data_IF_506892170243
#
_entry.id   IF_506892170243
#
_cell.length_a   1.000
_cell.length_b   1.000
_cell.length_c   1.000
_cell.angle_alpha   90.00
_cell.angle_beta   90.00
_cell.angle_gamma   90.00
#
_symmetry.space_group_name_H-M   'P 1'
#
loop_
_entity.id
_entity.type
_entity.pdbx_description
1 polymer ?
#
# COMPACT_ATOMS: atom_id res chain seq x y z
N UNK A 1 20.93 -16.03 -18.26
CA UNK A 1 20.74 -15.27 -16.91
C UNK A 1 21.16 -15.67 -15.63
N UNK A 2 20.57 -16.70 -15.56
CA UNK A 2 20.36 -17.16 -14.10
C UNK A 2 21.86 -17.80 -13.47
N UNK A 3 22.46 -18.07 -14.70
CA UNK A 3 24.19 -18.53 -14.30
C UNK A 3 25.09 -16.99 -14.06
N UNK A 4 24.46 -15.76 -14.57
CA UNK A 4 25.08 -14.35 -14.23
C UNK A 4 24.69 -14.08 -13.07
N UNK A 5 23.84 -14.18 -12.57
CA UNK A 5 23.50 -13.84 -11.20
C UNK A 5 23.74 -14.69 -9.93
N UNK A 6 24.45 -16.11 -10.71
CA UNK A 6 24.65 -17.02 -9.67
C UNK A 6 26.55 -16.80 -9.02
N UNK A 7 26.60 -15.79 -9.80
CA UNK A 7 28.44 -15.03 -9.44
C UNK A 7 28.37 -14.31 -8.61
N UNK A 8 28.99 -14.43 -7.10
CA UNK A 8 28.96 -13.87 -6.19
C UNK A 8 29.67 -12.62 -5.99
N UNK A 9 29.71 -12.11 -7.11
CA UNK A 9 30.23 -11.04 -7.52
C UNK A 9 29.29 -10.18 -8.44
N UNK A 10 27.98 -10.34 -8.47
CA UNK A 10 26.82 -9.18 -9.10
C UNK A 10 25.81 -9.65 -7.84
N UNK A 11 25.86 -10.26 -6.63
CA UNK A 11 24.90 -9.93 -5.40
C UNK A 11 25.92 -8.55 -4.80
N UNK A 12 26.29 -7.75 -5.71
CA UNK A 12 27.08 -6.71 -4.79
C UNK A 12 25.92 -6.00 -4.91
N UNK A 13 25.26 -5.21 -3.70
CA UNK A 13 24.54 -4.16 -3.37
C UNK A 13 24.56 -2.76 -4.66
N UNK A 14 25.72 -2.46 -4.79
CA UNK A 14 26.08 -1.52 -5.71
C UNK A 14 26.16 -1.80 -6.90
N UNK A 15 26.12 -3.55 -7.69
CA UNK A 15 25.92 -3.72 -8.77
C UNK A 15 24.03 -3.70 -9.41
N UNK A 16 23.26 -3.93 -8.43
CA UNK A 16 21.92 -4.07 -8.72
C UNK A 16 21.48 -2.27 -8.48
N UNK A 17 22.08 -1.86 -8.13
CA UNK A 17 21.42 -0.46 -7.97
C UNK A 17 22.02 0.19 -9.25
N UNK A 18 22.88 0.33 -9.50
CA UNK A 18 23.91 0.85 -11.12
C UNK A 18 22.81 0.58 -11.65
N UNK A 19 23.13 -0.72 -12.35
CA UNK A 19 22.12 -1.39 -13.16
C UNK A 19 20.95 -1.32 -13.57
N UNK A 20 20.04 -1.10 -12.52
CA UNK A 20 18.95 -0.47 -11.93
C UNK A 20 18.32 0.77 -12.85
N UNK A 21 19.76 1.79 -12.37
CA UNK A 21 19.37 3.17 -12.40
C UNK A 21 19.59 3.34 -14.02
N UNK A 22 20.22 3.24 -14.71
CA UNK A 22 20.20 3.14 -16.09
C UNK A 22 19.13 2.15 -17.24
N UNK A 23 17.95 1.39 -16.72
CA UNK A 23 17.11 0.33 -17.39
C UNK A 23 15.78 1.50 -17.23
N UNK A 24 15.40 1.40 -18.33
CA UNK A 24 14.17 2.22 -18.75
C UNK A 24 12.92 1.33 -17.95
N UNK A 25 11.73 2.54 -17.69
CA UNK A 25 11.06 1.87 -16.24
C UNK A 25 10.44 0.89 -16.75
N UNK A 26 9.88 0.93 -18.14
CA UNK A 26 8.91 -0.06 -18.50
C UNK A 26 9.63 -1.51 -18.62
N UNK A 27 11.10 -1.44 -18.87
CA UNK A 27 12.24 -2.58 -18.95
C UNK A 27 12.33 -3.28 -17.89
N UNK A 28 12.52 -2.30 -16.82
CA UNK A 28 12.45 -2.92 -15.18
C UNK A 28 11.64 -3.72 -14.95
N UNK A 29 10.02 -2.78 -15.33
CA UNK A 29 8.56 -3.41 -14.86
C UNK A 29 8.91 -4.87 -15.12
N UNK A 30 9.16 -4.80 -16.68
CA UNK A 30 8.91 -6.53 -17.53
C UNK A 30 9.98 -7.23 -16.57
N UNK A 31 11.34 -6.72 -16.83
CA UNK A 31 12.18 -7.82 -15.45
C UNK A 31 11.42 -8.08 -14.22
N UNK A 32 11.42 -7.20 -13.34
CA UNK A 32 10.48 -7.87 -12.31
C UNK A 32 9.46 -8.53 -11.97
N UNK A 33 8.49 -8.31 -13.27
CA UNK A 33 7.26 -8.86 -13.33
C UNK A 33 7.49 -10.53 -14.28
N UNK A 34 8.50 -10.33 -15.21
CA UNK A 34 8.41 -11.16 -15.93
C UNK A 34 9.99 -12.53 -15.34
N UNK A 35 10.63 -11.73 -14.71
CA UNK A 35 12.12 -12.57 -14.10
C UNK A 35 12.16 -12.45 -12.74
N UNK A 36 12.05 -11.44 -12.27
CA UNK A 36 12.37 -11.59 -10.56
C UNK A 36 11.00 -12.43 -9.83
N UNK A 37 9.56 -12.14 -10.05
CA UNK A 37 8.63 -12.85 -9.75
C UNK A 37 8.14 -14.33 -9.81
N UNK A 38 8.42 -14.76 -11.15
CA UNK A 38 8.65 -16.10 -11.53
C UNK A 38 9.52 -16.86 -10.88
N UNK A 39 11.61 -16.34 -10.74
CA UNK A 39 12.19 -16.43 -9.97
C UNK A 39 11.88 -17.11 -8.36
N UNK A 40 11.21 -15.58 -7.75
CA UNK A 40 10.51 -15.79 -6.48
C UNK A 40 9.55 -17.17 -6.37
N UNK A 41 8.72 -17.38 -7.07
CA UNK A 41 7.35 -17.95 -7.05
C UNK A 41 7.95 -19.46 -6.83
N UNK A 42 9.06 -20.06 -8.36
CA UNK A 42 9.47 -21.29 -8.84
C UNK A 42 10.57 -21.62 -7.51
N UNK A 43 11.05 -21.35 -7.10
CA UNK A 43 12.40 -21.38 -5.99
C UNK A 43 11.75 -22.53 -4.94
N UNK A 44 12.61 -23.56 -5.18
CA UNK A 44 12.29 -24.81 -3.70
C UNK A 44 12.85 -24.21 -2.58
N UNK A 45 11.94 -24.39 -1.77
CA UNK A 45 12.36 -23.89 0.17
C UNK A 45 14.11 -23.97 0.46
N UNK A 46 14.60 -25.57 -0.14
CA UNK A 46 16.07 -25.44 0.22
C UNK A 46 17.18 -24.42 -0.34
N UNK A 47 16.49 -23.90 -0.95
CA UNK A 47 17.42 -23.00 -1.82
C UNK A 47 17.10 -20.93 -1.50
N UNK A 48 16.36 -21.55 -0.78
CA UNK A 48 15.69 -19.63 0.46
C UNK A 48 17.02 -19.09 0.40
N UNK A 49 18.03 -19.52 1.30
CA UNK A 49 19.10 -18.74 1.86
C UNK A 49 20.28 -18.88 0.73
N UNK A 50 20.50 -19.17 -0.37
CA UNK A 50 21.65 -19.55 -1.41
C UNK A 50 21.07 -18.48 -2.45
N UNK A 51 19.66 -18.55 -2.45
CA UNK A 51 19.60 -17.95 -4.59
C UNK A 51 19.11 -16.79 -3.95
N UNK A 52 17.88 -16.62 -3.26
CA UNK A 52 16.51 -15.58 -2.64
C UNK A 52 17.17 -14.85 -1.62
N UNK A 53 17.64 -14.85 -0.76
CA UNK A 53 17.74 -14.03 0.25
C UNK A 53 19.05 -13.21 -0.31
N UNK A 54 20.26 -13.44 -0.69
CA UNK A 54 21.45 -12.55 -1.08
C UNK A 54 20.76 -11.58 -2.60
N UNK A 55 20.03 -12.12 -3.32
CA UNK A 55 19.51 -11.13 -4.07
C UNK A 55 18.10 -10.61 -4.46
N UNK A 56 17.22 -11.04 -3.45
CA UNK A 56 16.11 -10.36 -3.90
C UNK A 56 16.04 -9.07 -2.69
N UNK A 57 16.28 -8.81 -1.74
CA UNK A 57 16.42 -7.80 -0.70
C UNK A 57 17.02 -6.36 -1.71
N UNK A 58 18.24 -6.85 -2.02
CA UNK A 58 18.35 -5.36 -3.38
C UNK A 58 17.84 -5.28 -4.09
N UNK A 59 17.31 -6.46 -4.93
CA UNK A 59 16.64 -5.91 -6.29
C UNK A 59 14.90 -4.73 -5.40
N UNK A 60 14.45 -5.30 -4.57
CA UNK A 60 12.75 -4.95 -3.89
C UNK A 60 13.23 -3.05 -3.37
N UNK A 61 14.56 -3.19 -2.68
CA UNK A 61 15.28 -1.69 -2.29
C UNK A 61 15.40 -0.92 -3.48
N UNK A 62 16.48 -1.53 -4.65
CA UNK A 62 16.52 -0.42 -5.69
C UNK A 62 15.03 -0.15 -6.61
N UNK A 63 14.13 -0.84 -6.54
CA UNK A 63 13.05 -0.95 -7.18
C UNK A 63 12.01 -0.12 -6.31
N UNK A 64 11.87 -0.21 -4.59
CA UNK A 64 11.39 0.66 -4.04
C UNK A 64 11.58 2.12 -4.27
N UNK A 65 12.87 2.18 -3.97
CA UNK A 65 13.91 3.62 -4.29
C UNK A 65 13.27 4.17 -5.59
N UNK A 66 13.75 3.57 -6.63
CA UNK A 66 12.92 4.14 -7.91
C UNK A 66 11.98 4.73 -8.35
N UNK A 67 10.95 3.32 -8.10
CA UNK A 67 9.66 3.96 -8.01
C UNK A 67 9.31 5.28 -7.28
N UNK A 68 9.89 5.24 -5.73
CA UNK A 68 9.76 6.33 -4.63
C UNK A 68 10.59 8.03 -5.58
N UNK A 69 11.46 7.76 -6.43
CA UNK A 69 11.59 8.89 -7.23
C UNK A 69 10.90 9.06 -8.05
N UNK A 70 10.61 8.51 -9.28
CA UNK A 70 9.35 8.65 -9.84
C UNK A 70 7.90 9.59 -9.37
N UNK A 71 7.61 8.85 -8.41
CA UNK A 71 6.69 9.34 -7.79
C UNK A 71 7.05 11.32 -7.32
N UNK A 72 8.22 11.26 -6.40
CA UNK A 72 8.40 12.73 -6.16
C UNK A 72 9.20 13.41 -7.20
N UNK A 73 9.38 13.20 -8.50
CA UNK A 73 9.25 13.96 -9.75
C UNK A 73 8.35 14.44 -10.50
N UNK A 74 6.96 13.63 -10.41
CA UNK A 74 5.51 13.54 -10.72
C UNK A 74 4.88 14.73 -9.08
N UNK A 75 5.05 14.35 -8.05
CA UNK A 75 4.94 15.84 -7.03
C UNK A 75 5.32 16.87 -7.25
N UNK A 76 6.36 16.80 -7.47
CA UNK A 76 7.68 18.43 -7.97
C UNK A 76 7.01 19.01 -9.50
N UNK A 77 6.10 18.00 -10.11
CA UNK A 77 5.79 18.70 -11.48
C UNK A 77 4.33 18.79 -11.22
N UNK A 78 3.61 18.58 -10.36
CA UNK A 78 2.30 18.52 -10.10
C UNK A 78 2.10 20.52 -9.93
N UNK A 79 1.06 21.14 -11.01
CA UNK A 79 0.61 22.26 -11.20
C UNK A 79 1.76 23.18 -12.57
N UNK A 80 2.87 22.69 -12.94
CA UNK A 80 3.62 22.89 -14.05
C UNK A 80 2.41 22.95 -15.01
N UNK A 81 2.01 23.84 -16.19
CA UNK A 81 1.97 23.79 -17.68
C UNK A 81 2.59 23.22 -17.96
N UNK A 82 2.17 22.60 -19.07
CA UNK A 82 3.11 21.55 -20.20
C UNK A 82 2.64 22.30 -21.35
N UNK A 83 3.56 23.27 -22.24
CA UNK A 83 3.07 24.05 -23.80
C UNK A 83 3.32 23.35 -24.69
N UNK A 84 3.77 22.15 -24.44
CA UNK A 84 4.68 21.20 -25.65
C UNK A 84 3.82 19.89 -25.71
N UNK A 85 3.23 19.01 -26.70
CA UNK A 85 2.77 17.90 -26.94
C UNK A 85 3.64 16.95 -26.45
N UNK A 86 4.96 16.84 -26.04
CA UNK A 86 6.41 16.02 -26.03
C UNK A 86 6.41 16.38 -24.82
N UNK A 87 6.32 17.05 -23.61
CA UNK A 87 5.99 17.20 -22.24
C UNK A 87 4.68 16.64 -21.52
N UNK A 88 3.90 17.12 -22.42
CA UNK A 88 1.97 16.55 -21.80
C UNK A 88 2.75 14.89 -21.56
N UNK A 89 3.66 14.19 -23.06
CA UNK A 89 3.37 13.10 -23.65
C UNK A 89 4.73 12.63 -22.34
N UNK A 90 5.43 12.66 -21.73
CA UNK A 90 6.27 12.86 -21.33
C UNK A 90 5.79 12.47 -19.45
N UNK A 91 5.44 13.11 -19.14
CA UNK A 91 4.38 13.30 -18.36
C UNK A 91 3.63 12.20 -17.93
N UNK A 92 2.90 11.63 -18.67
CA UNK A 92 1.75 10.62 -18.94
C UNK A 92 2.34 9.25 -18.96
N UNK A 93 3.57 9.08 -19.36
CA UNK A 93 4.31 8.09 -19.71
C UNK A 93 4.67 7.87 -18.40
N UNK A 94 5.58 9.29 -17.80
CA UNK A 94 6.16 9.21 -16.21
C UNK A 94 5.01 9.01 -15.23
N UNK A 95 4.11 8.94 -14.87
CA UNK A 95 2.68 8.53 -14.35
C UNK A 95 2.18 7.05 -14.59
N UNK A 96 2.20 6.76 -16.12
CA UNK A 96 1.76 5.46 -16.16
C UNK A 96 2.69 4.24 -15.90
N UNK A 97 4.40 4.86 -16.08
CA UNK A 97 5.61 4.08 -15.75
C UNK A 97 5.10 4.04 -14.07
N UNK A 98 5.27 4.73 -13.29
CA UNK A 98 5.50 5.19 -11.89
C UNK A 98 4.40 4.05 -11.47
N UNK A 99 3.25 4.03 -11.55
CA UNK A 99 2.01 3.45 -11.62
C UNK A 99 2.22 1.91 -11.65
N UNK A 100 2.55 1.28 -12.62
CA UNK A 100 2.98 0.10 -13.22
C UNK A 100 3.81 -0.54 -12.19
N UNK A 101 4.86 0.56 -11.94
CA UNK A 101 6.01 -0.15 -10.93
C UNK A 101 5.58 -0.38 -9.82
N UNK A 102 4.80 0.39 -9.45
CA UNK A 102 4.14 0.49 -7.38
C UNK A 102 3.38 -0.74 -7.32
N UNK A 103 2.51 -1.13 -8.59
CA UNK A 103 1.74 -2.56 -8.41
C UNK A 103 2.46 -3.83 -8.54
N UNK A 104 3.78 -3.37 -9.60
CA UNK A 104 4.70 -4.71 -9.25
C UNK A 104 5.79 -4.92 -8.16
N UNK A 105 5.98 -3.89 -7.97
CA UNK A 105 6.60 -3.85 -6.50
C UNK A 105 5.94 -4.49 -5.07
N UNK A 106 4.34 -3.94 -4.82
CA UNK A 106 3.70 -4.26 -4.13
C UNK A 106 3.40 -5.88 -4.53
N UNK A 107 2.90 -6.08 -5.60
CA UNK A 107 2.85 -7.52 -5.67
C UNK A 107 3.99 -8.41 -5.97
N UNK A 108 5.63 -8.21 -5.79
CA UNK A 108 6.59 -8.61 -5.16
C UNK A 108 6.49 -9.11 -4.00
N UNK A 109 6.45 -7.61 -3.27
CA UNK A 109 6.37 -7.69 -1.60
C UNK A 109 5.14 -9.17 -1.25
N UNK A 110 4.33 -8.92 -1.49
CA UNK A 110 2.86 -9.70 -1.93
C UNK A 110 3.29 -11.30 -1.57
N UNK A 111 4.07 -11.87 -2.84
CA UNK A 111 4.40 -13.11 -2.88
C UNK A 111 5.75 -13.36 -1.79
N UNK A 112 6.43 -12.08 -1.66
CA UNK A 112 7.85 -12.38 -0.44
C UNK A 112 7.15 -13.00 0.71
N UNK A 113 6.40 -12.29 1.19
CA UNK A 113 5.48 -12.14 2.63
C UNK A 113 4.39 -13.64 2.73
N UNK A 114 3.81 -14.12 1.51
CA UNK A 114 2.84 -15.30 2.11
C UNK A 114 3.64 -16.65 1.30
N UNK A 115 4.85 -16.41 0.25
CA UNK A 115 5.27 -17.23 0.03
C UNK A 115 5.73 -18.37 0.83
N UNK A 116 5.48 -19.84 0.64
CA UNK A 116 6.65 -20.93 1.28
C UNK A 116 6.86 -21.98 1.14
N UNK A 117 7.45 -21.63 -0.14
CA UNK A 117 8.19 -22.58 -1.35
C UNK A 117 7.55 -24.01 -1.26
N UNK A 118 7.87 -24.46 -2.50
CA UNK A 118 7.18 -26.03 -2.16
C UNK A 118 8.28 -26.66 -2.33
N UNK A 119 8.03 -28.26 -1.56
CA UNK A 119 8.45 -28.75 -1.47
C UNK A 119 8.97 -30.42 -2.19
N UNK A 120 10.53 -30.47 -2.57
CA UNK A 120 10.96 -30.97 -3.61
C UNK A 120 10.45 -32.64 -3.90
N UNK A 121 9.65 -32.81 -2.90
CA UNK A 121 9.15 -34.25 -2.70
C UNK A 121 7.71 -34.61 -3.20
N UNK A 122 6.94 -33.08 -3.66
CA UNK A 122 6.02 -33.44 -4.23
C UNK A 122 5.63 -33.06 -5.74
N UNK A 123 6.93 -33.14 -6.48
CA UNK A 123 7.06 -33.48 -7.71
C UNK A 123 6.65 -34.86 -8.63
N UNK A 124 6.26 -35.95 -7.98
CA UNK A 124 5.34 -37.05 -8.76
C UNK A 124 4.18 -36.80 -8.28
N UNK A 125 3.39 -37.06 -9.41
CA UNK A 125 2.14 -36.55 -9.87
C UNK A 125 1.65 -35.14 -9.79
N UNK A 126 1.65 -34.91 -11.17
CA UNK A 126 0.59 -34.14 -12.26
C UNK A 126 1.15 -33.67 -13.50
N UNK A 127 1.54 -34.45 -14.46
CA UNK A 127 1.60 -34.37 -15.48
C UNK A 127 0.28 -34.26 -16.06
N UNK A 128 0.23 -32.62 -16.08
CA UNK A 128 -1.16 -32.34 -17.51
C UNK A 128 -0.38 -30.94 -18.06
N UNK A 129 0.15 -30.99 -18.64
CA UNK A 129 0.31 -30.09 -19.93
C UNK A 129 -1.06 -29.00 -20.03
N UNK A 130 -1.22 -27.58 -19.42
CA UNK A 130 -2.08 -26.25 -19.97
C UNK A 130 -1.01 -25.53 -21.11
N UNK A 131 -1.11 -25.64 -22.32
CA UNK A 131 -0.34 -24.67 -23.07
C UNK A 131 -1.44 -23.69 -24.05
N UNK A 132 -0.59 -22.74 -22.88
CA UNK A 132 -1.18 -21.30 -23.77
C UNK A 132 -2.46 -20.62 -23.05
N UNK A 133 -2.08 -19.21 -22.52
CA UNK A 133 -3.26 -18.38 -23.07
C UNK A 133 -2.41 -17.07 -22.95
N UNK A 134 -2.46 -16.34 -24.42
CA UNK A 134 -1.92 -15.43 -24.94
C UNK A 134 -2.55 -14.11 -23.64
N UNK A 135 -1.71 -13.23 -23.77
CA UNK A 135 -2.27 -11.93 -22.99
C UNK A 135 -3.04 -11.49 -24.19
N UNK A 136 -3.97 -11.11 -23.65
CA UNK A 136 -4.81 -10.17 -24.33
C UNK A 136 -5.29 -8.74 -23.86
N UNK A 137 -4.85 -7.63 -24.42
CA UNK A 137 -4.86 -6.21 -24.08
C UNK A 137 -5.70 -5.79 -23.67
N UNK A 138 -6.60 -5.58 -22.61
CA UNK A 138 -7.65 -5.13 -21.89
C UNK A 138 -6.95 -4.38 -20.92
N UNK A 139 -6.66 -2.79 -21.30
CA UNK A 139 -6.82 -1.96 -19.91
C UNK A 139 -8.38 -1.78 -19.54
N UNK A 140 -8.60 -2.04 -18.19
CA UNK A 140 -9.71 -1.56 -17.49
C UNK A 140 -10.26 -3.08 -17.14
N UNK A 141 -10.50 -4.01 -16.38
CA UNK A 141 -11.56 -4.81 -16.09
C UNK A 141 -10.91 -4.92 -14.44
N UNK A 142 -11.60 -4.11 -12.86
CA UNK A 142 -11.84 -4.55 -11.47
C UNK A 142 -11.89 -6.29 -11.98
N UNK A 143 -10.25 -6.90 -11.80
CA UNK A 143 -10.44 -8.04 -10.85
C UNK A 143 -9.82 -8.39 -9.77
N UNK A 144 -11.15 -8.50 -9.10
CA UNK A 144 -11.23 -9.33 -8.13
C UNK A 144 -11.20 -10.86 -7.82
N UNK A 145 -9.97 -11.16 -8.49
CA UNK A 145 -9.68 -12.69 -8.96
C UNK A 145 -8.89 -13.29 -7.69
N UNK A 146 -10.03 -14.11 -7.05
CA UNK A 146 -9.69 -14.96 -5.46
C UNK A 146 -9.25 -16.17 -6.84
N UNK A 147 -7.48 -16.16 -6.86
CA UNK A 147 -7.21 -17.52 -7.01
C UNK A 147 -6.97 -18.38 -6.06
N UNK A 148 -7.50 -19.62 -5.44
CA UNK A 148 -7.55 -20.81 -4.97
C UNK A 148 -6.26 -21.20 -5.48
N UNK A 149 -4.97 -21.22 -4.65
CA UNK A 149 -3.66 -22.67 -4.86
C UNK A 149 -4.54 -23.40 -4.59
N UNK A 150 -4.79 -24.81 -5.28
CA UNK A 150 -4.48 -26.27 -5.26
C UNK A 150 -3.58 -26.42 -4.01
N UNK A 151 -3.99 -27.11 -2.90
CA UNK A 151 -2.42 -27.60 -2.31
C UNK A 151 -2.06 -27.44 -1.36
N UNK A 152 -2.83 -27.16 -0.21
CA UNK A 152 -2.69 -26.98 1.44
C UNK A 152 -3.25 -25.73 2.15
N UNK A 153 -4.54 -26.17 3.18
CA UNK A 153 -4.93 -25.76 3.64
C UNK A 153 -5.46 -24.36 3.87
N UNK A 154 -6.81 -23.99 4.03
CA UNK A 154 -7.53 -22.98 4.77
C UNK A 154 -6.81 -22.57 5.70
N UNK A 155 -5.71 -21.05 5.10
CA UNK A 155 -5.48 -20.30 6.37
C UNK A 155 -5.20 -18.92 5.93
N UNK A 156 -6.39 -18.57 5.17
CA UNK A 156 -6.13 -17.05 4.62
C UNK A 156 -5.55 -15.80 5.65
N UNK A 157 -4.57 -16.30 6.39
CA UNK A 157 -3.62 -15.05 6.98
C UNK A 157 -2.02 -15.41 7.31
N UNK A 158 -1.48 -16.35 6.98
CA UNK A 158 -0.46 -17.02 7.40
C UNK A 158 0.68 -16.72 6.26
N UNK A 159 1.78 -16.02 7.54
CA UNK A 159 3.21 -15.77 6.77
C UNK A 159 3.17 -16.82 6.23
N UNK A 160 4.22 -16.02 4.76
CA UNK A 160 4.86 -17.30 3.99
C UNK A 160 5.78 -17.51 5.10
N UNK A 161 7.42 -18.44 4.64
CA UNK A 161 8.21 -18.93 5.66
C UNK A 161 9.45 -18.30 4.87
N UNK A 162 9.23 -17.70 3.65
CA UNK A 162 10.57 -16.85 2.99
C UNK A 162 10.69 -15.52 3.82
N UNK A 163 9.74 -14.75 3.90
CA UNK A 163 8.90 -13.72 5.10
C UNK A 163 10.16 -14.07 6.59
N UNK A 164 9.75 -15.17 6.99
CA UNK A 164 10.17 -15.20 8.07
C UNK A 164 11.72 -15.65 8.54
N UNK A 165 12.11 -16.01 7.39
CA UNK A 165 13.15 -16.37 7.06
C UNK A 165 13.78 -14.74 6.62
N UNK A 166 13.54 -13.90 6.07
CA UNK A 166 13.84 -12.56 6.15
C UNK A 166 14.32 -11.59 7.02
N UNK A 167 13.23 -11.80 7.94
CA UNK A 167 13.13 -11.45 9.24
C UNK A 167 14.39 -11.92 10.16
N UNK A 168 14.71 -13.06 10.00
CA UNK A 168 15.77 -13.94 10.89
C UNK A 168 17.50 -13.58 10.63
N UNK A 169 17.43 -13.16 9.32
CA UNK A 169 18.78 -13.10 8.81
C UNK A 169 20.01 -12.21 9.53
N UNK A 170 19.07 -11.16 10.36
CA UNK A 170 19.93 -10.00 10.84
C UNK A 170 20.07 -10.47 12.12
N UNK A 171 19.29 -11.68 13.11
CA UNK A 171 19.41 -12.36 14.54
C UNK A 171 20.64 -13.32 14.26
N UNK A 172 21.62 -13.42 13.37
CA UNK A 172 22.66 -14.35 12.89
C UNK A 172 23.88 -14.09 12.89
N UNK A 173 23.89 -12.73 12.62
CA UNK A 173 25.15 -12.36 12.27
C UNK A 173 25.60 -11.64 13.62
N UNK A 174 26.48 -12.74 14.46
CA UNK A 174 27.20 -11.46 15.47
C UNK A 174 28.92 -12.33 14.90
N UNK A 175 29.51 -11.24 14.25
CA UNK A 175 30.87 -11.19 14.40
C UNK A 175 31.26 -9.83 14.95
N UNK A 176 32.37 -10.28 15.69
CA UNK A 176 32.65 -9.36 16.60
C UNK A 176 34.11 -8.25 15.85
N UNK A 177 33.48 -7.32 14.89
CA UNK A 177 34.75 -6.21 14.39
C UNK A 177 33.92 -5.43 13.49
N UNK A 178 33.96 -4.04 13.94
CA UNK A 178 34.26 -2.65 13.59
C UNK A 178 33.02 -2.34 13.09
N UNK A 179 32.94 -0.59 13.98
CA UNK A 179 31.85 0.30 13.82
C UNK A 179 30.22 0.54 14.50
N UNK A 180 30.33 1.01 15.26
CA UNK A 180 28.91 1.15 15.94
C UNK A 180 27.70 2.36 15.46
N UNK A 181 27.77 2.10 13.87
CA UNK A 181 27.41 3.14 13.63
C UNK A 181 26.15 3.39 12.52
N UNK A 182 25.92 1.93 12.50
CA UNK A 182 24.82 1.62 11.51
C UNK A 182 23.63 1.03 12.67
N UNK A 183 22.61 0.98 13.32
CA UNK A 183 21.94 0.66 13.49
C UNK A 183 21.21 -0.34 12.22
N UNK A 184 21.28 -1.89 12.57
CA UNK A 184 20.87 -2.92 12.11
C UNK A 184 19.58 -3.19 12.62
N UNK A 185 18.08 -2.36 12.21
CA UNK A 185 16.80 -2.96 12.21
C UNK A 185 16.49 -2.86 11.03
N UNK A 186 15.54 -4.16 10.22
CA UNK A 186 15.24 -3.29 9.27
C UNK A 186 14.27 -5.17 8.78
N UNK A 187 12.89 -5.18 8.98
CA UNK A 187 12.06 -5.84 8.19
C UNK A 187 12.12 -4.86 7.09
N UNK A 188 13.07 -5.28 5.98
CA UNK A 188 12.87 -4.69 4.83
C UNK A 188 11.29 -4.39 4.62
N UNK A 189 10.61 -5.21 4.56
CA UNK A 189 8.85 -5.53 4.12
C UNK A 189 8.04 -4.48 4.55
N UNK A 190 8.71 -4.01 6.51
CA UNK A 190 7.62 -3.10 6.61
C UNK A 190 7.92 -1.84 6.21
N UNK A 191 9.33 -1.80 6.09
CA UNK A 191 9.75 -0.26 5.44
C UNK A 191 9.48 -0.22 3.88
N UNK A 192 9.80 -1.05 3.14
CA UNK A 192 9.48 -0.93 1.27
C UNK A 192 7.68 -0.51 1.45
N UNK A 193 6.73 -1.53 2.58
CA UNK A 193 5.26 -0.92 2.31
C UNK A 193 4.71 0.49 2.93
N UNK A 194 5.52 0.50 4.01
CA UNK A 194 5.61 2.09 4.86
C UNK A 194 6.03 3.50 3.60
N UNK A 195 6.66 3.00 3.06
CA UNK A 195 6.81 3.95 1.57
C UNK A 195 5.76 3.82 0.51
N UNK A 196 5.66 3.16 -0.07
CA UNK A 196 3.88 2.59 -0.55
C UNK A 196 3.34 3.53 0.01
N UNK A 197 2.60 3.84 0.94
CA UNK A 197 1.60 4.33 1.62
C UNK A 197 1.78 5.93 1.54
N UNK A 198 2.85 6.70 0.91
CA UNK A 198 2.68 7.93 0.89
C UNK A 198 3.08 8.39 -0.76
N UNK A 199 2.86 6.92 -1.92
CA UNK A 199 2.85 7.01 -3.28
C UNK A 199 1.03 7.65 -3.58
N UNK A 200 0.81 8.26 -4.40
CA UNK A 200 -0.57 8.74 -4.53
C UNK A 200 -1.50 8.28 -5.54
N UNK A 201 -1.25 6.70 -4.93
CA UNK A 201 -2.29 5.89 -5.82
C UNK A 201 -2.69 5.17 -4.40
N UNK A 202 -4.15 5.22 -4.53
CA UNK A 202 -5.03 4.95 -3.60
C UNK A 202 -5.32 3.20 -3.36
N UNK A 203 -5.25 2.55 -4.55
CA UNK A 203 -5.13 1.22 -4.81
C UNK A 203 -3.75 0.71 -3.92
N UNK A 204 -2.92 0.87 -4.51
CA UNK A 204 -1.68 0.54 -3.61
C UNK A 204 -1.62 0.35 -2.27
N UNK A 205 -2.10 2.11 -2.41
CA UNK A 205 -1.88 2.89 -0.65
C UNK A 205 -2.73 1.29 0.75
N UNK A 206 -4.42 1.15 -0.02
CA UNK A 206 -4.95 0.54 0.71
C UNK A 206 -4.72 -1.04 1.17
N UNK A 207 -4.22 -1.75 -0.06
CA UNK A 207 -3.26 -3.27 -0.25
C UNK A 207 -1.91 -2.75 0.39
N UNK A 208 -1.38 -1.82 0.67
CA UNK A 208 0.04 -1.98 1.51
C UNK A 208 -0.13 -1.72 2.81
N UNK A 209 -0.93 -0.80 3.18
CA UNK A 209 -1.85 -0.47 4.78
C UNK A 209 -2.17 -1.99 5.19
N UNK A 210 -2.95 -2.58 4.66
CA UNK A 210 -3.39 -3.74 4.97
C UNK A 210 -2.32 -4.76 5.05
N UNK A 211 -1.32 -5.60 4.37
CA UNK A 211 -0.16 -6.00 4.62
C UNK A 211 0.76 -5.18 6.06
N UNK A 212 0.41 -4.26 5.74
CA UNK A 212 1.34 -3.79 7.53
C UNK A 212 0.55 -4.28 8.40
N UNK A 213 -0.46 -4.45 8.37
CA UNK A 213 -1.18 -4.35 9.98
C UNK A 213 -0.98 -6.16 9.92
N UNK A 214 -1.25 -7.16 8.50
CA UNK A 214 -0.67 -8.44 9.22
C UNK A 214 0.63 -8.52 9.79
N UNK A 215 1.57 -8.01 8.95
CA UNK A 215 2.75 -8.05 9.38
C UNK A 215 3.14 -7.72 10.59
N UNK A 216 3.08 -6.81 11.12
CA UNK A 216 2.74 -5.78 12.55
C UNK A 216 2.35 -6.83 13.77
N UNK A 217 1.04 -7.59 13.32
CA UNK A 217 0.73 -8.54 13.79
C UNK A 217 0.73 -9.71 14.46
N UNK A 218 2.01 -10.32 12.95
CA UNK A 218 2.48 -11.44 13.01
C UNK A 218 3.89 -11.33 13.53
N UNK A 219 4.69 -10.22 13.55
CA UNK A 219 5.81 -10.34 14.21
C UNK A 219 6.09 -9.64 15.57
N UNK A 220 4.43 -9.86 16.63
CA UNK A 220 3.99 -8.96 17.66
C UNK A 220 3.54 -10.59 18.03
N UNK A 221 2.75 -11.33 17.50
CA UNK A 221 2.48 -12.65 17.98
C UNK A 221 3.47 -13.54 17.86
N UNK A 222 4.57 -13.48 18.32
CA UNK A 222 5.33 -15.06 17.72
C UNK A 222 4.66 -15.87 19.06
N UNK A 223 4.81 -17.14 18.52
CA UNK A 223 4.47 -18.44 18.96
C UNK A 223 5.50 -19.32 19.31
N UNK A 224 5.45 -19.14 20.68
CA UNK A 224 6.87 -19.71 21.43
C UNK A 224 5.61 -21.19 21.69
N UNK A 225 6.07 -22.55 20.68
CA UNK A 225 5.73 -23.51 21.01
C UNK A 225 6.53 -24.54 22.02
N UNK A 226 6.51 -24.66 23.57
CA UNK A 226 6.59 -25.34 24.38
C UNK A 226 5.90 -26.67 24.15
N UNK A 227 6.27 -27.66 24.66
CA UNK A 227 5.85 -29.07 24.40
C UNK A 227 4.72 -29.52 25.66
N UNK A 228 4.09 -28.05 26.32
CA UNK A 228 2.66 -28.09 27.33
C UNK A 228 1.94 -26.71 27.31
N UNK A 229 2.06 -26.16 26.79
CA UNK A 229 1.21 -24.85 27.06
C UNK A 229 1.68 -24.22 25.82
N UNK A 230 0.36 -23.04 24.40
CA UNK A 230 0.79 -22.27 23.82
C UNK A 230 0.89 -21.05 25.12
N UNK A 231 2.16 -20.24 25.15
CA UNK A 231 2.26 -19.21 25.47
C UNK A 231 2.66 -18.25 24.44
N UNK A 232 1.52 -17.31 23.89
CA UNK A 232 1.82 -16.26 22.88
C UNK A 232 3.01 -15.27 24.10
N UNK A 233 4.05 -15.04 22.81
CA UNK A 233 4.93 -14.32 23.70
C UNK A 233 4.59 -12.93 22.61
N UNK A 234 4.00 -11.88 23.29
CA UNK A 234 4.12 -10.63 22.54
C UNK A 234 5.32 -9.97 22.73
N UNK A 235 6.03 -10.05 21.50
CA UNK A 235 7.45 -8.98 21.72
C UNK A 235 6.41 -7.73 21.18
N UNK A 236 6.92 -6.51 21.75
CA UNK A 236 6.96 -5.65 21.11
C UNK A 236 7.59 -5.03 20.00
N UNK A 237 6.98 -4.61 18.92
CA UNK A 237 7.70 -3.55 17.95
C UNK A 237 8.83 -2.54 18.20
N UNK A 238 10.18 -2.45 17.95
CA UNK A 238 11.41 -1.67 18.25
C UNK A 238 10.54 -0.24 17.48
N UNK A 239 11.35 0.89 18.59
CA UNK A 239 10.40 2.17 18.90
C UNK A 239 10.92 2.60 16.96
N UNK A 240 11.73 2.63 16.87
CA UNK A 240 12.43 3.50 15.40
C UNK A 240 11.46 2.79 14.43
N UNK A 241 11.33 1.23 14.38
CA UNK A 241 10.38 1.09 13.44
C UNK A 241 9.00 1.35 13.56
N UNK A 242 8.13 1.35 14.36
CA UNK A 242 6.60 1.78 14.92
C UNK A 242 7.18 2.93 14.81
N UNK A 243 7.77 4.17 14.59
CA UNK A 243 7.73 5.78 14.55
C UNK A 243 8.24 5.55 12.99
N UNK A 244 8.75 4.60 12.21
CA UNK A 244 8.52 5.10 10.61
C UNK A 244 7.50 4.68 10.23
N UNK A 245 6.76 3.65 10.44
CA UNK A 245 5.65 3.05 9.64
C UNK A 245 4.48 3.85 9.97
N UNK A 246 4.49 4.27 11.47
CA UNK A 246 3.66 5.52 11.84
C UNK A 246 3.62 6.78 11.00
N UNK A 247 4.75 7.44 10.80
CA UNK A 247 5.06 8.07 9.93
C UNK A 247 4.80 8.13 8.12
N UNK A 248 4.73 7.03 7.43
CA UNK A 248 4.78 6.11 6.51
C UNK A 248 2.76 6.15 6.34
N UNK A 249 2.05 5.87 7.67
CA UNK A 249 0.88 5.88 7.52
C UNK A 249 0.31 7.38 7.53
N UNK A 250 0.96 8.08 8.65
CA UNK A 250 0.19 9.73 8.63
C UNK A 250 0.16 10.49 7.20
N UNK A 251 1.84 10.28 6.14
CA UNK A 251 1.90 10.48 5.07
C UNK A 251 0.92 10.08 3.96
N UNK A 252 0.45 8.68 4.06
CA UNK A 252 -0.54 8.06 3.31
C UNK A 252 -1.94 8.71 3.56
N UNK A 253 -1.99 9.20 4.71
CA UNK A 253 -3.61 9.85 5.25
C UNK A 253 -3.68 10.85 4.61
N UNK A 254 -2.50 11.58 4.26
CA UNK A 254 -2.27 12.84 3.74
C UNK A 254 -2.72 13.06 2.16
N UNK A 255 -1.93 12.06 1.32
CA UNK A 255 -1.78 12.22 0.22
C UNK A 255 -3.46 11.41 0.11
N UNK A 256 -3.86 10.10 0.18
CA UNK A 256 -4.67 9.07 0.22
C UNK A 256 -6.30 9.33 0.72
N UNK A 257 -5.67 9.98 1.75
CA UNK A 257 -6.82 9.57 2.89
C UNK A 257 -8.43 10.07 2.46
N UNK A 258 -8.43 10.83 1.37
CA UNK A 258 -10.15 11.71 1.18
C UNK A 258 -10.44 11.21 -0.25
N UNK A 259 -9.62 10.51 -1.33
CA UNK A 259 -9.76 10.03 -2.32
C UNK A 259 -10.48 8.67 -2.22
N UNK A 260 -10.44 7.83 -1.52
CA UNK A 260 -11.36 6.02 -0.96
C UNK A 260 -11.30 6.08 0.33
N UNK A 261 -12.74 5.79 0.66
CA UNK A 261 -12.91 5.62 1.89
C UNK A 261 -12.24 3.88 2.63
N UNK A 262 -11.93 3.19 1.38
CA UNK A 262 -11.52 2.26 1.76
C UNK A 262 -10.01 2.33 2.10
N UNK A 263 -9.31 3.01 1.43
CA UNK A 263 -7.83 3.32 1.58
C UNK A 263 -7.79 3.88 3.51
N UNK A 264 -8.93 4.97 3.14
CA UNK A 264 -8.30 5.78 4.92
C UNK A 264 -8.63 5.27 5.82
N UNK A 265 -9.85 3.80 6.06
CA UNK A 265 -10.37 2.62 6.72
C UNK A 265 -9.34 1.44 7.24
N UNK A 266 -8.67 1.40 6.03
CA UNK A 266 -7.54 0.73 5.87
C UNK A 266 -6.08 1.09 6.80
N UNK A 267 -6.01 2.54 6.54
CA UNK A 267 -4.80 3.43 7.06
C UNK A 267 -5.14 3.72 8.32
N UNK A 268 -6.21 3.92 8.89
CA UNK A 268 -6.48 4.05 10.22
C UNK A 268 -6.55 2.86 11.02
N UNK A 269 -6.60 1.78 10.47
CA UNK A 269 -6.35 0.23 10.91
C UNK A 269 -5.39 0.20 10.91
N UNK A 270 -3.98 0.16 10.15
CA UNK A 270 -3.18 -0.06 10.50
C UNK A 270 -2.40 1.03 11.44
N UNK A 271 -3.10 2.40 11.68
CA UNK A 271 -1.99 3.15 12.45
C UNK A 271 -2.33 2.70 13.94
N UNK A 272 -3.52 2.58 14.83
CA UNK A 272 -3.93 1.65 15.76
C UNK A 272 -3.50 0.26 15.54
N UNK A 273 -3.09 -0.31 15.17
CA UNK A 273 -2.62 -1.52 14.97
C UNK A 273 -0.72 -1.56 15.15
N UNK A 274 0.01 -0.85 14.43
CA UNK A 274 0.97 -0.02 14.83
C UNK A 274 1.17 0.65 16.31
N UNK A 275 -0.09 0.97 16.85
CA UNK A 275 0.27 2.03 17.96
C UNK A 275 -0.02 1.03 19.32
N UNK A 276 -0.55 0.03 18.77
CA UNK A 276 -1.00 -1.15 20.19
C UNK A 276 0.46 -1.84 20.15
N UNK A 277 0.85 -2.05 18.99
CA UNK A 277 2.71 -3.08 18.46
C UNK A 277 3.36 -2.90 19.06
N UNK A 278 3.56 -1.11 19.68
CA UNK A 278 4.68 -0.61 20.33
C UNK A 278 4.69 -1.10 21.75
N UNK A 279 5.97 -1.07 22.98
CA UNK A 279 5.88 -0.63 24.62
C UNK A 279 4.87 0.60 24.55
N UNK A 280 4.14 0.35 25.73
CA UNK A 280 2.93 1.36 26.04
C UNK A 280 3.73 2.99 26.34
N UNK A 281 4.83 2.32 26.86
CA UNK A 281 6.15 4.11 27.41
C UNK A 281 6.30 4.30 25.55
N UNK A 282 6.95 3.37 24.27
CA UNK A 282 7.23 3.74 23.35
C UNK A 282 5.94 4.62 22.91
N UNK A 283 4.87 3.90 22.56
CA UNK A 283 3.56 5.29 22.06
C UNK A 283 3.69 5.99 22.90
N UNK A 284 3.77 6.50 24.15
CA UNK A 284 3.29 7.71 24.83
C UNK A 284 4.26 8.83 24.72
N UNK A 285 5.64 8.69 24.40
CA UNK A 285 6.73 9.25 23.73
C UNK A 285 6.91 9.01 22.62
N UNK A 286 7.30 8.31 22.32
CA UNK A 286 7.99 8.36 20.49
C UNK A 286 6.90 8.41 19.44
N UNK A 287 6.12 7.90 19.73
CA UNK A 287 4.31 7.84 18.51
C UNK A 287 3.76 9.17 19.01
N UNK A 288 3.67 9.50 19.91
CA UNK A 288 3.31 10.66 20.37
C UNK A 288 3.76 11.95 20.04
N UNK A 289 4.88 12.09 19.90
CA UNK A 289 5.85 13.08 19.52
C UNK A 289 5.75 13.38 18.22
N UNK A 290 5.68 11.86 17.20
CA UNK A 290 5.60 12.10 15.86
C UNK A 290 4.59 12.75 15.58
N UNK A 291 3.24 12.30 16.11
CA UNK A 291 1.75 12.94 15.82
C UNK A 291 1.79 14.47 16.26
N UNK A 292 2.08 14.38 17.18
CA UNK A 292 2.08 16.12 17.72
C UNK A 292 3.76 17.08 16.72
N UNK A 293 4.12 16.24 15.86
CA UNK A 293 5.12 17.40 15.07
C UNK A 293 4.65 17.50 14.07
N UNK A 294 3.96 16.48 13.51
CA UNK A 294 3.47 16.39 12.59
C UNK A 294 2.10 17.03 12.16
N UNK A 295 1.23 16.69 13.02
CA UNK A 295 -0.26 17.74 13.26
C UNK A 295 0.21 19.24 13.43
N UNK A 296 1.28 19.70 14.19
CA UNK A 296 1.99 21.16 14.18
C UNK A 296 2.82 21.63 13.33
N UNK A 297 3.48 20.76 12.30
CA UNK A 297 3.38 21.48 10.84
C UNK A 297 2.37 21.75 10.26
N UNK A 298 1.68 20.72 9.95
CA UNK A 298 0.23 21.11 9.15
C UNK A 298 -0.81 21.74 9.56
N UNK A 299 -0.83 22.24 11.12
CA UNK A 299 -1.45 23.43 11.32
C UNK A 299 -1.00 24.74 11.74
N UNK A 300 0.20 25.41 11.33
CA UNK A 300 0.85 25.96 11.03
C UNK A 300 1.30 26.98 12.49
N UNK A 301 2.03 25.65 13.37
CA UNK A 301 2.70 25.85 14.06
C UNK A 301 2.04 26.95 15.58
N UNK A 302 0.82 27.22 15.12
CA UNK A 302 -0.16 27.93 16.55
C UNK A 302 0.03 26.90 18.11
N UNK A 303 0.91 27.52 19.13
CA UNK A 303 1.32 27.30 19.77
C UNK A 303 0.17 26.78 20.58
N UNK A 304 -0.96 27.59 20.80
CA UNK A 304 -2.41 27.32 21.68
C UNK A 304 -2.76 26.03 21.40
N UNK A 305 -2.93 25.57 20.07
CA UNK A 305 -3.28 24.32 19.48
C UNK A 305 -2.29 22.69 19.75
N UNK A 306 -1.16 23.22 20.44
CA UNK A 306 0.02 21.84 21.09
C UNK A 306 -0.75 21.66 22.34
N UNK A 307 -1.09 22.50 23.39
CA UNK A 307 -1.84 21.90 24.34
C UNK A 307 -3.28 21.07 24.30
N UNK A 308 -4.21 21.31 22.95
CA UNK A 308 -5.56 20.75 23.20
C UNK A 308 -4.73 19.30 22.10
N UNK A 309 -4.00 19.43 20.93
CA UNK A 309 -3.20 17.71 20.08
C UNK A 309 -3.18 17.38 21.54
N UNK A 310 -2.32 17.38 22.41
CA UNK A 310 -1.59 16.55 23.92
C UNK A 310 -2.82 16.03 24.66
N UNK A 311 -3.71 16.95 24.73
CA UNK A 311 -4.79 16.10 26.03
C UNK A 311 -5.40 15.29 24.76
N UNK A 312 -5.83 15.42 23.49
CA UNK A 312 -6.39 15.16 22.46
C UNK A 312 -6.35 13.24 22.68
N UNK A 313 -4.50 13.41 22.18
CA UNK A 313 -3.52 12.09 22.61
C UNK A 313 -3.13 11.61 23.57
N UNK A 314 -3.94 12.22 24.81
CA UNK A 314 -3.97 11.75 26.04
C UNK A 314 -5.28 10.68 26.21
N UNK A 315 -6.20 11.98 25.43
CA UNK A 315 -7.49 11.05 25.66
C UNK A 315 -7.73 9.86 25.02
N UNK A 316 -7.00 9.80 23.82
CA UNK A 316 -6.50 8.36 23.39
C UNK A 316 -5.75 7.47 23.53
N UNK A 317 -4.99 7.77 24.48
CA UNK A 317 -4.06 6.85 25.20
C UNK A 317 -4.57 5.98 25.82
N UNK A 318 -5.60 6.63 26.68
CA UNK A 318 -6.17 6.20 27.59
C UNK A 318 -7.81 4.94 27.09
N UNK A 319 -7.87 5.41 26.04
CA UNK A 319 -8.80 4.85 25.59
C UNK A 319 -8.41 3.07 24.95
N UNK A 320 -6.57 3.59 24.28
CA UNK A 320 -5.93 2.58 23.87
C UNK A 320 -5.80 1.72 25.30
N UNK A 321 -5.35 1.81 25.96
CA UNK A 321 -4.46 1.26 27.19
C UNK A 321 -5.01 1.24 28.74
N UNK A 322 -6.28 2.36 28.66
CA UNK A 322 -6.47 2.51 30.36
C UNK A 322 -7.23 1.24 30.80
N UNK A 323 -8.71 1.13 29.99
CA UNK A 323 -9.20 -0.42 30.76
C UNK A 323 -8.85 -1.64 30.15
N UNK A 324 -8.55 -2.97 30.56
CA UNK A 324 -7.62 -4.06 30.65
C UNK A 324 -9.50 -5.03 30.96
N UNK A 325 -10.28 -4.91 31.69
CA UNK A 325 -11.55 -5.48 32.06
C UNK A 325 -12.40 -5.26 30.63
N UNK A 326 -12.57 -4.17 30.13
CA UNK A 326 -13.01 -4.04 29.12
C UNK A 326 -12.62 -3.00 27.88
N UNK A 327 -12.10 -3.73 27.07
CA UNK A 327 -10.96 -3.05 26.30
C UNK A 327 -12.04 -2.60 24.71
N UNK A 328 -11.62 -0.89 24.69
CA UNK A 328 -12.36 -0.69 23.74
C UNK A 328 -12.20 -1.42 22.41
N UNK A 329 -13.45 -1.73 21.38
CA UNK A 329 -13.52 -2.49 20.18
C UNK A 329 -12.81 -2.04 19.25
N UNK A 330 -12.08 -2.36 18.07
CA UNK A 330 -11.26 -1.66 17.06
C UNK A 330 -11.65 -0.78 16.59
N UNK A 331 -13.04 -0.90 16.02
CA UNK A 331 -14.00 0.27 15.22
C UNK A 331 -13.92 1.65 16.26
N UNK A 332 -13.84 1.78 17.84
CA UNK A 332 -14.26 2.35 18.43
C UNK A 332 -12.17 3.22 18.61
N UNK A 333 -11.32 2.68 18.59
CA UNK A 333 -10.17 2.85 18.50
C UNK A 333 -9.87 3.49 17.30
N UNK A 334 -10.30 3.14 16.13
CA UNK A 334 -10.22 3.82 15.13
C UNK A 334 -10.79 4.81 14.81
N UNK A 335 -11.93 4.94 15.50
CA UNK A 335 -12.86 6.47 15.22
C UNK A 335 -11.72 7.15 16.37
N UNK A 336 -11.71 7.14 17.09
CA UNK A 336 -10.95 8.13 18.32
C UNK A 336 -8.86 8.24 17.24
N UNK A 337 -8.67 7.62 16.86
CA UNK A 337 -7.45 7.83 16.15
C UNK A 337 -7.74 8.71 15.10
N UNK A 338 -8.91 8.17 14.14
CA UNK A 338 -9.51 9.15 13.42
C UNK A 338 -9.79 10.81 14.11
N UNK A 339 -10.42 11.20 15.13
CA UNK A 339 -10.14 12.26 15.12
C UNK A 339 -9.16 13.38 15.55
N UNK A 340 -8.15 12.48 16.11
CA UNK A 340 -6.44 13.27 16.32
C UNK A 340 -6.50 13.25 14.55
N UNK A 341 -5.60 12.52 14.01
CA UNK A 341 -5.34 12.86 12.43
C UNK A 341 -6.73 13.63 11.55
N UNK A 342 -7.75 13.70 12.05
CA UNK A 342 -8.33 14.50 11.12
C UNK A 342 -7.50 15.88 10.23
N UNK A 343 -7.09 16.48 10.78
CA UNK A 343 -6.46 17.56 10.21
C UNK A 343 -5.38 17.33 9.56
N UNK A 344 -4.84 16.30 9.55
CA UNK A 344 -3.67 15.83 8.32
C UNK A 344 -4.42 15.15 7.03
N UNK A 345 -5.73 14.20 7.15
CA UNK A 345 -6.64 13.85 6.58
C UNK A 345 -6.32 14.85 5.06
N UNK A 346 -5.88 14.28 3.91
CA UNK A 346 -6.02 15.18 2.76
C UNK A 346 -7.00 15.81 2.17
N UNK A 347 -7.07 16.78 1.04
CA UNK A 347 -8.72 17.29 0.37
C UNK A 347 -8.87 16.56 -0.85
N UNK A 348 -10.12 16.23 -0.56
CA UNK A 348 -10.65 15.25 -1.98
C UNK A 348 -10.46 16.37 -3.18
N UNK A 349 -10.15 15.62 -4.63
CA UNK A 349 -9.71 16.39 -5.77
C UNK A 349 -10.44 17.09 -6.53
N UNK A 350 -12.22 16.80 -5.89
CA UNK A 350 -12.81 17.68 -5.95
C UNK A 350 -12.89 18.95 -5.58
N UNK A 351 -12.30 19.29 -4.84
CA UNK A 351 -12.15 20.58 -3.80
C UNK A 351 -10.67 21.09 -3.91
N UNK A 352 -9.90 20.09 -4.63
CA UNK A 352 -8.49 21.14 -5.77
C UNK A 352 -8.53 22.07 -6.93
N UNK A 353 -9.72 21.67 -7.36
CA UNK A 353 -10.57 22.00 -8.44
C UNK A 353 -11.80 23.12 -8.91
N UNK A 354 -11.52 23.36 -7.33
CA UNK A 354 -12.94 24.38 -7.09
C UNK A 354 -12.03 25.60 -6.62
N UNK A 355 -11.52 26.46 -7.73
CA UNK A 355 -11.52 28.08 -7.60
C UNK A 355 -12.35 28.35 -6.86
N UNK A 356 -11.72 29.08 -5.77
CA UNK A 356 -13.01 30.05 -4.76
C UNK A 356 -13.44 31.02 -5.41
N UNK A 357 -14.00 30.93 -6.68
CA UNK A 357 -14.60 32.04 -7.77
C UNK A 357 -16.26 32.33 -6.75
N UNK A 358 -15.80 33.11 -5.32
CA UNK A 358 -17.10 33.71 -4.97
C UNK A 358 -17.85 34.73 -6.34
N UNK A 359 -18.37 34.13 -7.00
CA UNK A 359 -19.65 35.13 -7.86
C UNK A 359 -20.68 35.03 -7.31
N UNK A 360 -20.58 36.46 -6.74
CA UNK A 360 -21.77 37.15 -6.42
C UNK A 360 -22.89 37.37 -6.56
N UNK A 361 -22.84 36.99 -7.84
CA UNK A 361 -24.23 37.32 -8.62
C UNK A 361 -24.47 36.22 -9.53
N UNK A 362 -24.47 35.10 -9.58
CA UNK A 362 -25.03 34.19 -10.06
C UNK A 362 -26.66 34.30 -10.64
N UNK A 363 -26.97 35.30 -11.83
CA UNK A 363 -28.23 35.18 -12.02
C UNK A 363 -28.99 33.54 -11.78
N UNK A 364 -30.24 33.67 -10.98
CA UNK A 364 -30.77 32.07 -11.04
C UNK A 364 -30.89 31.17 -12.55
N UNK A 365 -30.23 30.21 -12.09
CA UNK A 365 -30.28 28.99 -13.46
C UNK A 365 -31.82 28.86 -13.42
N UNK A 366 -33.10 28.78 -14.29
CA UNK A 366 -33.99 29.04 -14.58
C UNK A 366 -34.11 27.41 -15.01
N UNK A 367 -34.00 26.27 -14.44
CA UNK A 367 -34.41 24.98 -14.40
C UNK A 367 -35.62 25.34 -15.04
N UNK A 368 -35.37 24.51 -17.00
CA UNK A 368 -36.96 24.68 -17.16
C UNK A 368 -37.99 23.81 -16.26
N UNK A 369 -39.35 24.24 -16.09
CA UNK A 369 -39.92 22.86 -15.27
C UNK A 369 -40.27 21.61 -15.84
N UNK A 370 -39.41 20.45 -15.03
CA UNK A 370 -39.73 19.02 -15.46
C UNK A 370 -41.72 18.79 -15.97
N UNK A 371 -41.73 18.91 -16.96
CA UNK A 371 -42.98 18.86 -17.17
C UNK A 371 -43.76 17.21 -16.47
N UNK A 372 -44.06 17.62 -15.34
CA UNK A 372 -44.40 16.08 -14.49
C UNK A 372 -45.29 15.48 -15.95
N UNK A 373 -45.12 14.70 -16.70
CA UNK A 373 -45.64 13.77 -17.57
C UNK A 373 -46.59 12.93 -16.17
N UNK A 374 -47.81 13.56 -16.11
CA UNK A 374 -48.55 12.58 -14.67
C UNK A 374 -49.74 12.21 -15.71
N UNK A 375 -49.63 11.45 -16.89
CA UNK A 375 -50.56 10.72 -17.51
C UNK A 375 -51.05 9.16 -16.41
N UNK A 376 -52.40 9.71 -16.34
CA UNK A 376 -53.06 8.51 -15.90
C UNK A 376 -52.98 7.41 -17.06
N UNK A 377 -52.61 6.19 -16.79
CA UNK A 377 -52.34 5.09 -17.41
C UNK A 377 -53.78 4.42 -17.57
N UNK A 378 -54.61 5.28 -19.00
CA UNK A 378 -55.71 3.63 -18.70
C UNK A 378 -55.23 2.93 -19.94
N UNK A 379 -55.06 1.69 -19.55
CA UNK A 379 -53.94 0.80 -20.28
C UNK A 379 -55.02 0.59 -20.91
N UNK A 380 -55.67 0.59 -22.07
CA UNK A 380 -56.25 -0.16 -23.11
C UNK A 380 -55.81 -0.30 -24.62
N UNK A 381 -55.36 0.77 -25.05
CA UNK A 381 -54.69 1.36 -26.46
C UNK A 381 -52.95 1.01 -26.28
N UNK A 382 -52.38 -0.10 -26.06
CA UNK A 382 -50.87 -0.32 -26.49
C UNK A 382 -50.79 -1.31 -27.74
N UNK A 383 -50.98 -0.29 -28.96
CA UNK A 383 -51.14 -0.56 -30.08
C UNK A 383 -50.49 0.43 -31.04
N UNK A 384 -49.49 0.55 -31.45
CA UNK A 384 -48.31 1.31 -32.57
C UNK A 384 -48.38 2.84 -32.27
N UNK A 385 -47.37 3.65 -31.26
CA UNK A 385 -46.78 4.60 -31.70
C UNK A 385 -46.07 5.08 -30.68
N UNK A 386 -44.60 4.53 -30.53
CA UNK A 386 -43.54 4.36 -29.86
C UNK A 386 -42.72 5.47 -30.14
N UNK A 387 -42.71 6.62 -29.67
CA UNK A 387 -42.68 8.62 -30.24
C UNK A 387 -41.31 8.73 -30.89
N UNK A 388 -39.95 7.28 -30.96
CA UNK A 388 -38.93 7.67 -31.40
C UNK A 388 -38.85 7.59 -32.89
N UNK A 389 -39.87 7.28 -33.16
CA UNK A 389 -39.45 7.46 -35.21
C UNK A 389 -39.46 8.32 -35.65
N UNK A 390 -39.95 9.98 -34.63
CA UNK A 390 -39.96 10.79 -35.23
C UNK A 390 -38.94 11.79 -34.63
N UNK A 391 -37.95 11.14 -33.70
CA UNK A 391 -36.68 11.89 -33.72
C UNK A 391 -35.78 11.43 -34.58
N UNK A 392 -35.56 10.56 -35.99
CA UNK A 392 -35.10 10.50 -37.00
C UNK A 392 -35.59 10.90 -38.64
N UNK A 393 -36.75 11.58 -38.41
CA UNK A 393 -37.43 11.76 -39.71
C UNK A 393 -37.00 13.26 -40.42
N UNK A 394 -35.59 14.11 -39.62
CA UNK A 394 -35.36 15.14 -40.08
C UNK A 394 -34.40 14.95 -40.91
N UNK A 395 -34.01 14.97 -42.11
CA UNK A 395 -32.26 14.43 -43.04
C UNK A 395 -33.23 14.10 -44.85
N UNK A 396 -33.99 14.70 -45.25
CA UNK A 396 -33.57 15.06 -46.40
C UNK A 396 -34.64 16.13 -47.25
N UNK A 397 -33.60 17.05 -47.61
CA UNK A 397 -33.98 18.15 -48.77
C UNK A 397 -33.22 17.61 -49.77
#
# INVERSE_FOLDING_TARGET
FCCLLCKKDFCQPNIVGSAFEHLPDLKLNNLLRSIVRPFIRQCPRQYFETAIIPLVPSIVEAAIERTGARWNDLILSDGRSCDTEEEIAAELVLDRSARLLSRTCLDILRLIYTFNGYDTSEQSISSKEDCGEFDDDNDDVDMSETFSANGQSDTGNSVGHLAKLLVNIHSMSSEPQYNPQCVSENPLLLRSLAKILSWPDTSICSKAAHGISTLVEMLTNSVTQNNCSQKIATTPLPATMGEFILFGILCGLHVNGRNAENALNCLLYAGVKTYLAVDIAVARQNLRSLITRVLMNTLNGDKTKEGQIQQQLQTFEEKMFGNQDKPATMRAKRDAFKKIVDPIIGVPLSQRFRDEVQIYNLPPLRRPKWLRIRDHRNTTDIENDFGLTNLFSNGTD
#
